data_IF_288453420504
#
_entry.id   IF_288453420504
#
_cell.length_a   1.000
_cell.length_b   1.000
_cell.length_c   1.000
_cell.angle_alpha   90.00
_cell.angle_beta   90.00
_cell.angle_gamma   90.00
#
_symmetry.space_group_name_H-M   'P 1'
#
loop_
_entity.id
_entity.type
_entity.pdbx_description
1 polymer ?
#
# COMPACT_ATOMS: atom_id res chain seq x y z
N UNK A 1 10.35 9.04 -30.17
CA UNK A 1 11.41 8.39 -28.66
C UNK A 1 9.69 7.49 -28.38
N UNK A 2 10.02 6.02 -28.38
CA UNK A 2 9.32 5.02 -27.96
C UNK A 2 9.29 5.13 -26.07
N UNK A 3 8.18 5.72 -25.93
CA UNK A 3 8.13 5.57 -24.04
C UNK A 3 8.08 4.49 -23.51
N UNK A 4 8.81 3.68 -22.86
CA UNK A 4 8.72 2.08 -22.40
C UNK A 4 7.29 2.17 -22.17
N UNK A 5 6.31 1.17 -23.02
CA UNK A 5 5.34 0.62 -22.48
C UNK A 5 4.81 0.07 -21.50
N UNK A 6 4.90 1.28 -20.66
CA UNK A 6 4.63 1.09 -19.04
C UNK A 6 3.02 0.97 -19.04
N UNK A 7 2.28 1.33 -20.26
CA UNK A 7 0.81 0.58 -19.64
C UNK A 7 0.63 -0.78 -19.18
N UNK A 8 1.84 -1.65 -20.01
CA UNK A 8 1.49 -3.13 -19.92
C UNK A 8 1.47 -3.30 -18.18
N UNK A 9 2.41 -2.65 -17.53
CA UNK A 9 2.66 -2.73 -15.95
C UNK A 9 1.76 -2.69 -15.29
N UNK A 10 0.80 -1.91 -15.90
CA UNK A 10 -0.27 -0.79 -14.59
C UNK A 10 -1.51 -2.37 -15.33
N UNK A 11 -1.56 -2.76 -16.24
CA UNK A 11 -2.76 -3.72 -16.81
C UNK A 11 -1.80 -4.76 -15.99
N UNK A 12 -0.59 -5.26 -16.25
CA UNK A 12 -0.37 -6.38 -15.16
C UNK A 12 -0.93 -6.23 -13.65
N UNK A 13 -0.94 -5.27 -12.89
CA UNK A 13 -1.27 -5.11 -11.65
C UNK A 13 -2.30 -5.02 -11.44
N UNK A 14 -3.28 -4.52 -12.55
CA UNK A 14 -4.56 -5.25 -12.25
C UNK A 14 -5.31 -6.59 -12.02
N UNK A 15 -4.22 -7.65 -13.22
CA UNK A 15 -4.40 -9.13 -12.77
C UNK A 15 -3.87 -9.08 -11.45
N UNK A 16 -2.71 -8.63 -11.22
CA UNK A 16 -2.20 -8.90 -9.71
C UNK A 16 -3.00 -8.66 -8.39
N UNK A 17 -3.91 -7.24 -8.74
CA UNK A 17 -5.20 -7.22 -8.15
C UNK A 17 -6.19 -8.19 -7.50
N UNK A 18 -6.42 -8.60 -9.05
CA UNK A 18 -7.74 -9.67 -9.07
C UNK A 18 -6.89 -10.85 -8.39
N UNK A 19 -5.78 -11.74 -8.23
CA UNK A 19 -4.82 -12.06 -7.87
C UNK A 19 -5.00 -11.88 -6.36
N UNK A 20 -4.35 -11.01 -5.58
CA UNK A 20 -4.66 -10.44 -4.42
C UNK A 20 -6.20 -10.93 -3.62
N UNK A 21 -7.45 -10.49 -4.26
CA UNK A 21 -8.67 -10.48 -4.30
C UNK A 21 -9.29 -12.06 -4.14
N UNK A 22 -8.63 -13.20 -4.95
CA UNK A 22 -8.62 -14.45 -4.88
C UNK A 22 -8.48 -14.67 -3.73
N UNK A 23 -7.09 -14.76 -3.34
CA UNK A 23 -6.82 -15.25 -1.90
C UNK A 23 -7.10 -14.78 -0.91
N UNK A 24 -7.67 -13.19 -0.89
CA UNK A 24 -8.62 -12.81 -0.04
C UNK A 24 -9.85 -13.63 0.32
N UNK A 25 -10.49 -13.88 -1.32
CA UNK A 25 -11.82 -14.96 -0.92
C UNK A 25 -11.28 -16.30 -0.69
N UNK A 26 -10.34 -16.90 -0.79
CA UNK A 26 -9.88 -18.14 -0.44
C UNK A 26 -9.92 -18.33 1.60
N UNK A 27 -9.20 -17.23 1.55
CA UNK A 27 -9.30 -16.83 3.31
C UNK A 27 -10.81 -16.63 3.78
N UNK A 28 -11.80 -16.35 3.11
CA UNK A 28 -13.08 -15.55 3.70
C UNK A 28 -13.78 -17.37 3.67
N UNK A 29 -13.53 -17.92 2.86
CA UNK A 29 -13.72 -18.87 2.27
C UNK A 29 -13.73 -20.05 3.07
N UNK A 30 -12.63 -20.00 3.87
CA UNK A 30 -12.18 -21.45 4.98
C UNK A 30 -12.81 -20.71 6.01
N UNK A 31 -12.91 -19.54 6.33
CA UNK A 31 -13.07 -19.28 7.77
C UNK A 31 -14.90 -19.13 8.23
N UNK A 32 -15.27 -19.00 6.43
CA UNK A 32 -16.82 -18.82 6.87
C UNK A 32 -17.34 -20.41 6.74
N UNK A 33 -16.40 -21.53 5.73
CA UNK A 33 -16.83 -22.61 5.34
C UNK A 33 -15.81 -23.78 5.90
N UNK A 34 -16.30 -25.00 6.14
CA UNK A 34 -15.05 -26.03 5.97
C UNK A 34 -14.06 -26.39 4.45
N UNK A 35 -12.78 -25.85 4.38
CA UNK A 35 -12.27 -26.14 3.17
C UNK A 35 -10.77 -26.38 3.82
N UNK A 36 -10.29 -28.23 3.92
CA UNK A 36 -8.73 -28.32 4.96
C UNK A 36 -7.77 -28.31 3.72
N UNK A 37 -7.88 -28.54 2.56
CA UNK A 37 -7.49 -28.53 1.62
C UNK A 37 -5.68 -27.53 1.41
N UNK A 38 -6.00 -26.45 1.83
CA UNK A 38 -5.08 -25.15 1.93
C UNK A 38 -5.05 -24.93 3.47
N UNK A 39 -3.54 -24.32 4.03
CA UNK A 39 -3.60 -23.57 5.17
C UNK A 39 -3.67 -22.57 5.58
N UNK A 40 -4.48 -21.93 6.44
CA UNK A 40 -4.90 -20.91 6.67
C UNK A 40 -3.68 -19.73 6.77
N UNK A 41 -2.64 -20.60 7.10
CA UNK A 41 -1.60 -19.45 8.02
C UNK A 41 -0.63 -19.14 6.47
N UNK A 42 -0.64 -20.23 5.44
CA UNK A 42 -0.15 -20.37 4.22
C UNK A 42 -0.28 -19.25 3.20
N UNK A 43 -1.93 -19.42 3.31
CA UNK A 43 -2.44 -18.44 2.78
C UNK A 43 -2.33 -17.19 3.07
N UNK A 44 -2.55 -16.74 4.10
CA UNK A 44 -2.23 -15.25 4.69
C UNK A 44 -0.97 -14.73 4.19
N UNK A 45 0.09 -15.58 4.56
CA UNK A 45 1.51 -14.96 4.15
C UNK A 45 1.25 -15.34 2.56
N UNK A 46 0.64 -16.00 1.89
CA UNK A 46 0.93 -15.51 0.33
C UNK A 46 0.21 -14.52 -0.14
N UNK A 47 -1.01 -13.98 0.59
CA UNK A 47 -1.74 -13.25 0.58
C UNK A 47 -1.08 -11.73 0.49
N UNK A 48 -0.43 -11.99 1.48
CA UNK A 48 -0.26 -10.58 2.42
C UNK A 48 1.20 -10.29 1.64
N UNK A 49 1.90 -10.93 1.37
CA UNK A 49 3.53 -10.76 0.75
C UNK A 49 3.05 -10.22 -0.57
N UNK A 50 1.74 -10.91 -1.70
CA UNK A 50 1.33 -10.86 -3.12
C UNK A 50 1.13 -9.50 -3.29
N UNK A 51 0.04 -8.77 -2.43
CA UNK A 51 -0.13 -7.49 -2.32
C UNK A 51 0.56 -6.33 -1.94
N UNK A 52 1.64 -6.61 -0.96
CA UNK A 52 2.64 -5.48 -0.57
C UNK A 52 3.40 -5.25 -2.00
N UNK A 53 4.14 -6.47 -2.77
CA UNK A 53 5.02 -6.58 -3.26
C UNK A 53 4.68 -6.40 -5.16
N UNK A 54 3.43 -7.77 -5.26
CA UNK A 54 2.74 -7.37 -6.26
C UNK A 54 1.87 -6.36 -6.77
N UNK A 55 1.29 -5.81 -5.78
CA UNK A 55 0.43 -4.99 -5.87
C UNK A 55 0.65 -3.65 -5.76
N UNK A 56 0.87 -3.26 -4.10
CA UNK A 56 0.95 -1.54 -4.23
C UNK A 56 2.48 -1.49 -4.69
N UNK A 57 3.37 -2.38 -4.32
CA UNK A 57 4.97 -1.85 -4.96
C UNK A 57 5.43 -2.08 -5.90
N UNK A 58 4.86 -3.02 -6.70
CA UNK A 58 4.47 -2.81 -8.45
C UNK A 58 3.70 -1.57 -9.09
N UNK A 59 2.82 -0.92 -8.84
CA UNK A 59 2.29 0.12 -8.65
C UNK A 59 3.32 1.64 -8.45
N UNK A 60 3.83 1.42 -7.57
CA UNK A 60 4.97 2.49 -7.17
C UNK A 60 6.13 2.66 -7.78
N UNK A 61 6.52 1.53 -8.07
CA UNK A 61 7.75 1.45 -8.77
C UNK A 61 7.33 2.07 -10.70
N UNK A 62 6.63 1.07 -11.13
CA UNK A 62 5.91 1.59 -12.16
C UNK A 62 5.62 3.22 -12.16
N UNK A 63 4.91 3.56 -11.27
CA UNK A 63 4.72 5.17 -11.30
C UNK A 63 5.74 5.83 -11.22
N UNK A 64 7.05 5.42 -10.04
CA UNK A 64 8.33 6.21 -10.02
C UNK A 64 9.41 6.11 -11.45
N UNK A 65 9.20 5.00 -11.88
CA UNK A 65 10.23 5.17 -13.28
C UNK A 65 9.20 6.19 -14.54
N UNK A 66 7.87 6.23 -14.43
CA UNK A 66 7.41 7.02 -15.11
C UNK A 66 7.59 8.20 -14.87
N UNK A 67 7.79 8.68 -13.70
CA UNK A 67 8.03 9.88 -13.22
C UNK A 67 9.33 10.13 -13.62
N UNK A 68 10.55 9.52 -13.63
CA UNK A 68 11.57 9.87 -14.19
C UNK A 68 12.21 9.53 -15.41
N UNK A 69 11.26 8.58 -16.16
CA UNK A 69 11.59 8.83 -17.52
C UNK A 69 11.83 9.73 -18.81
N UNK A 70 11.35 10.74 -18.35
CA UNK A 70 11.34 11.80 -19.24
C UNK A 70 12.85 12.26 -18.93
N UNK A 71 13.92 11.93 -17.84
CA UNK A 71 15.29 12.43 -17.71
C UNK A 71 16.17 11.65 -18.40
N UNK A 72 15.73 10.01 -18.28
CA UNK A 72 16.77 9.52 -18.71
C UNK A 72 16.73 8.91 -20.04
N UNK A 73 18.28 8.75 -20.64
CA UNK A 73 17.95 7.28 -22.33
C UNK A 73 17.11 6.10 -22.27
N UNK A 74 17.01 5.81 -23.06
CA UNK A 74 16.20 4.81 -23.27
C UNK A 74 17.15 3.74 -23.16
N UNK A 75 18.14 3.71 -22.95
CA UNK A 75 18.86 1.72 -22.47
C UNK A 75 18.74 2.31 -21.21
N UNK A 76 18.91 3.40 -20.44
CA UNK A 76 18.47 3.23 -18.21
C UNK A 76 16.82 3.07 -18.54
N UNK A 77 15.91 3.41 -19.25
CA UNK A 77 14.41 3.29 -18.93
C UNK A 77 14.77 2.01 -19.20
N UNK A 78 15.33 0.84 -19.95
CA UNK A 78 14.95 -0.67 -20.08
C UNK A 78 15.64 -1.33 -18.99
N UNK A 79 16.45 -0.89 -18.17
CA UNK A 79 16.89 -0.99 -16.61
C UNK A 79 15.53 -1.09 -15.80
N UNK A 80 14.72 -0.41 -15.79
CA UNK A 80 13.47 -0.14 -14.82
C UNK A 80 12.68 -1.26 -15.40
N UNK A 81 12.52 -0.86 -16.68
CA UNK A 81 11.43 -2.07 -17.14
C UNK A 81 11.79 -3.52 -16.75
N UNK A 82 13.12 -4.15 -16.62
CA UNK A 82 14.00 -5.24 -16.46
C UNK A 82 13.56 -5.38 -14.65
N UNK A 83 13.36 -4.48 -13.90
CA UNK A 83 13.93 -4.63 -12.66
C UNK A 83 12.28 -4.47 -11.97
N UNK A 84 11.34 -3.79 -12.99
CA UNK A 84 9.86 -4.39 -12.69
C UNK A 84 9.30 -5.66 -12.59
N UNK A 85 10.20 -6.03 -14.09
CA UNK A 85 10.05 -7.60 -14.66
C UNK A 85 10.27 -8.60 -13.48
N UNK A 86 11.42 -8.34 -12.44
CA UNK A 86 12.29 -9.33 -11.37
C UNK A 86 11.11 -9.18 -10.31
N UNK A 87 10.40 -8.23 -10.34
CA UNK A 87 9.35 -7.28 -9.10
C UNK A 87 8.68 -8.48 -9.15
N UNK A 88 8.14 -8.47 -10.52
CA UNK A 88 6.58 -9.22 -10.51
C UNK A 88 7.18 -10.82 -10.35
N UNK A 89 8.28 -11.66 -10.99
CA UNK A 89 8.77 -12.99 -10.70
C UNK A 89 8.93 -13.06 -9.55
N UNK A 90 9.38 -12.23 -8.20
CA UNK A 90 9.60 -12.62 -7.23
C UNK A 90 8.37 -12.35 -6.28
N UNK A 91 7.38 -11.56 -6.75
CA UNK A 91 5.97 -11.48 -5.89
C UNK A 91 5.58 -12.87 -6.30
N UNK A 92 5.35 -13.41 -7.75
CA UNK A 92 4.23 -14.48 -7.93
C UNK A 92 5.54 -16.22 -7.60
N UNK A 93 7.12 -15.69 -7.17
CA UNK A 93 7.64 -16.57 -6.59
C UNK A 93 7.10 -16.94 -5.07
N UNK A 94 6.80 -15.87 -4.58
CA UNK A 94 6.20 -15.96 -3.36
C UNK A 94 4.65 -15.76 -2.90
N UNK A 95 4.16 -15.88 -4.16
CA UNK A 95 2.65 -15.94 -3.94
C UNK A 95 2.46 -17.85 -4.08
N UNK A 96 3.13 -18.18 -4.87
CA UNK A 96 3.32 -19.92 -5.01
C UNK A 96 3.98 -20.73 -4.46
N UNK A 97 4.95 -20.27 -3.65
CA UNK A 97 6.04 -20.94 -2.64
C UNK A 97 5.20 -20.68 -1.18
N UNK A 98 4.80 -19.67 -0.75
CA UNK A 98 3.90 -19.46 0.48
C UNK A 98 2.73 -20.39 0.77
N UNK A 99 2.14 -20.57 -1.10
CA UNK A 99 0.56 -21.36 -0.54
C UNK A 99 1.19 -22.69 -0.34
N UNK A 100 2.15 -23.46 -1.28
CA UNK A 100 2.50 -24.79 -1.23
C UNK A 100 3.21 -25.05 0.06
N UNK A 101 4.40 -24.12 0.47
CA UNK A 101 5.40 -24.89 1.77
C UNK A 101 4.91 -23.52 2.60
N UNK A 102 4.48 -22.82 2.81
CA UNK A 102 4.78 -21.57 3.83
C UNK A 102 5.74 -21.38 3.99
N UNK A 103 6.68 -21.19 5.36
CA UNK A 103 7.71 -20.28 5.01
C UNK A 103 8.79 -21.15 5.50
N UNK A 104 9.13 -21.31 4.07
CA UNK A 104 10.70 -22.63 3.86
C UNK A 104 11.58 -22.07 2.69
N UNK A 105 12.15 -22.77 2.35
CA UNK A 105 13.38 -22.63 1.44
C UNK A 105 12.97 -21.12 0.20
N UNK A 106 11.91 -21.57 -0.27
CA UNK A 106 11.78 -21.30 -2.06
C UNK A 106 11.12 -19.74 -1.65
N UNK A 107 9.84 -19.49 -0.77
CA UNK A 107 9.60 -18.51 -0.07
C UNK A 107 10.69 -17.45 0.66
N UNK A 108 11.28 -18.17 1.12
CA UNK A 108 12.73 -17.26 1.84
C UNK A 108 13.76 -16.55 0.99
N UNK A 109 13.53 -17.20 -0.23
CA UNK A 109 14.73 -16.87 -0.82
C UNK A 109 13.75 -15.96 -2.27
N UNK A 110 12.36 -15.85 -2.43
CA UNK A 110 11.59 -14.76 -3.17
C UNK A 110 11.71 -13.82 -2.46
N UNK A 111 11.13 -14.15 -1.11
CA UNK A 111 11.19 -12.82 0.22
C UNK A 111 12.62 -12.02 0.15
N UNK A 112 13.50 -12.85 0.16
CA UNK A 112 14.98 -12.12 0.19
C UNK A 112 15.71 -11.07 -0.91
N UNK A 113 15.42 -12.07 -2.35
CA UNK A 113 15.16 -11.01 -3.50
C UNK A 113 14.33 -10.13 -4.23
N UNK A 114 13.26 -9.69 -3.34
CA UNK A 114 12.16 -8.89 -3.63
C UNK A 114 13.05 -7.50 -2.38
N UNK A 115 13.35 -8.11 -1.38
CA UNK A 115 14.21 -7.27 -0.82
C UNK A 115 15.30 -6.75 -1.21
N UNK A 116 16.28 -7.04 -2.14
CA UNK A 116 17.41 -7.16 -3.08
C UNK A 116 17.16 -6.19 -3.98
N UNK A 117 15.56 -6.45 -4.93
CA UNK A 117 15.24 -5.73 -5.60
C UNK A 117 14.91 -4.08 -5.07
N UNK A 118 14.07 -4.06 -4.02
CA UNK A 118 13.93 -2.96 -3.59
C UNK A 118 15.27 -2.23 -3.56
N UNK A 119 16.19 -2.57 -2.86
CA UNK A 119 17.78 -1.81 -2.56
C UNK A 119 18.53 -1.26 -3.82
N UNK A 120 17.97 -2.27 -4.82
CA UNK A 120 18.75 -2.52 -6.32
C UNK A 120 17.59 -1.03 -7.08
N UNK A 121 16.33 -1.14 -6.98
CA UNK A 121 15.48 -0.36 -7.78
C UNK A 121 15.98 1.50 -6.67
N UNK A 122 15.98 1.58 -5.47
CA UNK A 122 16.64 2.61 -5.02
C UNK A 122 17.63 3.23 -5.59
N UNK A 123 18.28 2.28 -5.22
CA UNK A 123 19.69 2.43 -5.64
C UNK A 123 19.92 2.99 -7.05
N UNK A 124 19.21 2.65 -7.88
CA UNK A 124 19.49 3.24 -9.51
C UNK A 124 18.62 4.81 -9.73
N UNK A 125 17.54 4.23 -8.89
CA UNK A 125 16.57 6.06 -8.71
C UNK A 125 17.31 7.18 -7.92
N UNK A 126 17.86 6.89 -7.15
CA UNK A 126 18.67 7.74 -6.34
C UNK A 126 19.71 8.20 -7.10
N UNK A 127 20.89 7.48 -8.02
CA UNK A 127 21.94 8.04 -8.87
C UNK A 127 21.18 8.84 -10.05
N UNK A 128 20.14 7.99 -10.97
CA UNK A 128 19.20 8.56 -11.73
C UNK A 128 19.10 9.88 -11.83
N UNK A 129 18.21 9.91 -10.33
CA UNK A 129 17.29 11.53 -10.00
C UNK A 129 18.42 12.64 -10.10
N UNK A 130 20.15 12.57 -10.19
CA UNK A 130 20.47 13.63 -10.27
C UNK A 130 20.21 14.36 -11.53
N UNK A 131 19.81 13.28 -12.92
CA UNK A 131 19.41 14.30 -13.84
C UNK A 131 17.71 14.95 -14.36
N UNK A 132 17.36 14.85 -12.65
CA UNK A 132 15.80 15.72 -12.55
C UNK A 132 16.32 17.13 -12.09
N UNK A 133 15.01 17.91 -12.44
CA UNK A 133 15.86 19.08 -11.88
C UNK A 133 15.77 19.16 -10.46
N UNK A 134 16.87 20.22 -10.23
CA UNK A 134 17.10 19.93 -8.12
C UNK A 134 15.81 20.23 -7.30
N UNK A 135 14.63 21.62 -8.10
CA UNK A 135 13.51 21.81 -7.55
C UNK A 135 12.60 20.55 -8.10
N UNK A 136 12.08 20.10 -8.27
CA UNK A 136 11.63 18.78 -9.05
C UNK A 136 10.84 18.58 -8.07
N UNK A 137 9.03 18.91 -7.30
CA UNK A 137 8.78 19.03 -6.01
C UNK A 137 8.84 17.24 -6.03
N UNK A 138 8.60 15.88 -6.35
CA UNK A 138 8.23 14.70 -6.08
C UNK A 138 9.31 14.18 -5.73
N UNK A 139 10.55 14.57 -6.55
CA UNK A 139 12.06 13.95 -6.28
C UNK A 139 12.37 13.87 -4.57
N UNK A 140 12.10 14.79 -4.01
CA UNK A 140 12.52 14.35 -2.25
C UNK A 140 11.18 13.23 -2.07
N UNK A 141 10.11 13.29 -2.32
CA UNK A 141 9.25 12.04 -1.41
C UNK A 141 9.07 10.75 -2.16
N UNK A 142 9.73 11.00 -3.58
CA UNK A 142 10.41 9.71 -4.35
C UNK A 142 12.06 9.06 -3.74
N UNK A 143 12.61 9.56 -3.20
CA UNK A 143 13.74 9.43 -2.85
C UNK A 143 13.07 8.81 -1.46
N UNK A 144 12.61 9.81 -0.44
CA UNK A 144 12.28 9.56 0.97
C UNK A 144 11.29 8.15 1.47
N UNK A 145 10.52 7.97 0.48
CA UNK A 145 9.52 6.93 0.12
C UNK A 145 10.55 5.25 -0.41
N UNK A 146 11.24 5.69 -1.14
CA UNK A 146 12.51 4.46 -1.26
C UNK A 146 13.81 4.09 -0.14
N UNK A 147 13.84 5.11 0.37
CA UNK A 147 14.56 5.02 1.33
C UNK A 147 14.18 4.32 2.69
N UNK A 148 12.65 4.84 2.99
CA UNK A 148 11.78 3.85 3.94
C UNK A 148 11.52 2.47 3.31
N UNK A 149 11.52 2.63 2.56
CA UNK A 149 11.48 0.81 1.78
C UNK A 149 12.99 0.40 2.29
N UNK A 150 13.72 0.63 2.25
CA UNK A 150 15.04 -0.16 2.44
C UNK A 150 14.92 -0.17 4.03
N UNK A 151 14.58 0.74 4.76
CA UNK A 151 14.68 1.11 6.61
C UNK A 151 13.95 -0.62 6.79
N UNK A 152 12.10 -0.44 6.18
CA UNK A 152 12.01 -1.81 6.00
C UNK A 152 12.06 -2.80 6.42
N UNK A 153 13.43 -3.28 5.37
CA UNK A 153 13.37 -4.50 5.42
C UNK A 153 14.38 -4.74 6.70
N UNK A 154 14.75 -4.08 7.55
CA UNK A 154 15.41 -4.66 8.82
C UNK A 154 14.50 -5.45 9.50
N UNK A 155 12.75 -5.12 9.71
CA UNK A 155 12.11 -6.40 10.02
C UNK A 155 12.15 -7.96 9.74
N UNK A 156 12.15 -7.61 8.41
CA UNK A 156 12.34 -9.36 7.60
C UNK A 156 13.42 -9.99 8.37
N UNK A 157 14.83 -9.12 8.18
CA UNK A 157 15.82 -9.46 7.92
C UNK A 157 16.03 -9.92 9.51
N UNK A 158 15.73 -9.09 10.97
CA UNK A 158 15.93 -9.36 11.72
C UNK A 158 14.91 -10.74 12.55
N UNK A 159 13.61 -11.33 11.83
CA UNK A 159 13.09 -12.47 11.63
C UNK A 159 13.52 -13.59 11.36
N UNK A 160 14.78 -13.14 10.11
CA UNK A 160 14.87 -14.41 9.62
C UNK A 160 16.22 -14.59 10.41
N UNK A 161 17.18 -14.01 11.30
CA UNK A 161 18.52 -13.51 11.93
C UNK A 161 17.71 -14.34 12.90
N UNK A 162 15.98 -14.28 14.12
CA UNK A 162 15.85 -15.03 15.40
C UNK A 162 15.50 -16.72 14.46
N UNK A 163 14.84 -16.84 13.18
CA UNK A 163 14.45 -17.97 13.23
C UNK A 163 15.84 -19.26 12.62
N UNK A 164 16.70 -18.54 12.02
CA UNK A 164 18.38 -19.00 12.13
C UNK A 164 18.92 -19.41 13.46
N UNK A 165 18.93 -18.62 14.51
CA UNK A 165 19.54 -18.88 15.34
C UNK A 165 18.10 -19.50 16.39
N UNK A 166 17.52 -19.68 16.19
CA UNK A 166 16.12 -21.05 16.61
C UNK A 166 16.08 -20.19 18.17
N UNK A 167 16.29 -19.00 18.44
CA UNK A 167 15.58 -18.28 19.48
C UNK A 167 14.52 -17.57 19.20
N UNK A 168 13.56 -17.72 18.91
CA UNK A 168 12.57 -16.74 18.47
C UNK A 168 11.80 -16.48 19.91
N UNK A 169 11.91 -15.23 20.44
CA UNK A 169 11.27 -14.21 21.31
C UNK A 169 10.21 -13.93 20.57
N UNK A 170 8.64 -13.87 21.11
CA UNK A 170 7.54 -13.69 20.71
C UNK A 170 7.19 -12.10 20.64
N UNK A 171 7.95 -11.46 21.33
CA UNK A 171 7.89 -9.35 21.54
C UNK A 171 8.80 -9.39 20.93
N UNK A 172 9.66 -9.63 20.40
CA UNK A 172 10.99 -9.50 19.16
C UNK A 172 10.17 -10.05 17.69
N UNK A 173 9.59 -11.11 17.70
CA UNK A 173 8.66 -11.40 16.15
C UNK A 173 8.17 -10.13 16.29
N UNK A 174 6.86 -10.35 16.82
CA UNK A 174 5.88 -9.17 16.79
C UNK A 174 6.04 -7.90 16.26
N UNK A 175 7.36 -7.46 17.15
CA UNK A 175 7.94 -6.27 17.57
C UNK A 175 8.51 -6.23 15.60
N UNK A 176 8.89 -7.13 14.99
CA UNK A 176 9.95 -6.52 13.84
C UNK A 176 8.98 -7.36 12.53
N UNK A 177 7.62 -7.50 12.86
CA UNK A 177 6.26 -7.65 11.85
C UNK A 177 5.77 -6.19 11.83
N UNK A 178 5.51 -5.07 12.89
CA UNK A 178 5.31 -4.46 13.20
C UNK A 178 6.14 -3.72 12.14
N UNK A 179 7.59 -3.08 12.71
CA UNK A 179 8.23 -2.43 11.94
C UNK A 179 8.32 -2.28 10.24
N UNK A 180 8.04 -3.89 9.89
CA UNK A 180 8.23 -3.63 8.57
C UNK A 180 7.11 -3.09 8.30
N UNK A 181 5.86 -3.69 8.68
CA UNK A 181 4.40 -2.79 8.23
C UNK A 181 3.94 -1.63 8.30
N UNK A 182 4.74 -0.68 9.64
CA UNK A 182 4.97 0.87 9.76
C UNK A 182 5.63 1.49 8.64
N UNK A 183 6.90 0.81 8.36
CA UNK A 183 7.36 1.55 7.46
C UNK A 183 7.42 0.91 6.24
N UNK A 184 6.57 0.63 5.87
CA UNK A 184 5.82 -0.01 4.05
C UNK A 184 4.46 1.03 4.24
N UNK A 185 3.80 1.27 5.11
CA UNK A 185 2.67 1.80 4.70
C UNK A 185 2.39 3.49 5.37
N UNK A 186 3.08 3.79 6.28
CA UNK A 186 3.39 4.92 6.99
C UNK A 186 4.70 5.19 5.97
N UNK A 187 5.80 5.01 5.19
CA UNK A 187 6.82 5.10 4.42
C UNK A 187 6.64 4.53 3.02
N UNK A 188 7.26 3.56 2.86
CA UNK A 188 7.07 3.59 1.34
C UNK A 188 5.74 3.68 0.29
N UNK A 189 4.92 3.52 0.75
CA UNK A 189 3.59 2.99 0.35
C UNK A 189 3.08 5.09 0.49
N UNK A 190 3.05 5.56 1.48
CA UNK A 190 2.80 6.65 1.40
C UNK A 190 3.44 7.69 0.71
N UNK A 191 4.64 8.00 0.59
CA UNK A 191 5.71 8.45 0.22
C UNK A 191 5.43 8.62 -1.62
N UNK A 192 5.84 7.20 -1.35
CA UNK A 192 5.96 6.61 -3.05
C UNK A 192 4.42 7.42 -3.68
N UNK A 193 2.98 7.23 -3.20
CA UNK A 193 2.13 7.67 -3.34
C UNK A 193 1.86 9.42 -4.13
N UNK A 194 2.88 9.94 -2.81
CA UNK A 194 2.49 11.10 -2.60
C UNK A 194 3.69 11.92 -3.82
N UNK A 195 4.64 11.06 -4.00
CA UNK A 195 5.61 11.81 -5.54
C UNK A 195 4.68 11.84 -6.49
N UNK A 196 4.22 11.01 -7.07
CA UNK A 196 2.85 10.67 -8.05
C UNK A 196 1.96 11.94 -7.88
N UNK A 197 1.44 12.27 -6.97
CA UNK A 197 0.39 13.71 -6.50
C UNK A 197 1.25 14.77 -6.64
N UNK A 198 2.30 15.17 -5.90
CA UNK A 198 3.20 16.07 -5.78
C UNK A 198 3.86 16.43 -7.22
N UNK A 199 4.05 15.57 -8.37
CA UNK A 199 4.50 15.90 -9.59
C UNK A 199 3.29 16.86 -10.18
N UNK A 200 2.44 16.90 -9.64
CA UNK A 200 1.00 17.68 -10.35
C UNK A 200 1.25 18.76 -9.86
N UNK A 201 1.43 18.96 -9.07
CA UNK A 201 2.00 20.36 -8.03
C UNK A 201 3.12 21.71 -8.67
N UNK A 202 2.74 22.56 -8.87
CA UNK A 202 3.63 23.99 -9.20
C UNK A 202 5.09 23.65 -8.41
N UNK A 203 6.33 23.65 -9.29
CA UNK A 203 7.73 23.55 -8.82
C UNK A 203 8.10 23.91 -7.92
N UNK A 204 7.82 25.28 -7.07
CA UNK A 204 8.44 25.91 -6.51
C UNK A 204 7.78 26.71 -5.08
N UNK A 205 6.54 25.34 -4.80
CA UNK A 205 5.54 25.76 -3.74
C UNK A 205 6.77 25.30 -2.21
N UNK A 206 7.45 26.13 -1.37
CA UNK A 206 8.11 25.95 -0.51
C UNK A 206 7.91 24.88 0.29
N UNK A 207 5.60 25.32 0.69
CA UNK A 207 5.36 24.41 2.03
C UNK A 207 5.54 22.82 1.31
N UNK A 208 5.43 22.32 -0.12
CA UNK A 208 5.69 21.16 -0.54
C UNK A 208 6.79 20.46 0.66
N UNK A 209 8.13 21.05 0.56
CA UNK A 209 9.48 20.66 1.13
C UNK A 209 9.34 21.05 2.48
N UNK A 210 8.34 21.42 3.31
CA UNK A 210 8.24 21.92 4.29
C UNK A 210 7.25 20.19 5.31
N UNK A 211 6.20 19.97 4.08
CA UNK A 211 5.52 19.39 4.60
C UNK A 211 6.09 17.92 4.48
N UNK A 212 7.34 17.29 3.71
CA UNK A 212 7.88 16.54 3.07
C UNK A 212 8.79 15.79 4.63
N UNK A 213 9.36 17.29 5.17
CA UNK A 213 10.32 16.94 6.31
C UNK A 213 9.28 16.82 7.27
N UNK A 214 8.19 17.55 8.11
CA UNK A 214 7.82 17.31 9.17
C UNK A 214 7.26 15.77 8.77
N UNK A 215 6.52 15.15 7.71
CA UNK A 215 5.94 13.87 7.43
C UNK A 215 6.99 12.83 7.38
N UNK A 216 8.22 13.40 6.80
CA UNK A 216 9.04 11.78 6.97
C UNK A 216 9.79 12.03 8.43
N UNK A 217 9.93 12.80 9.08
CA UNK A 217 10.30 13.02 10.24
C UNK A 217 9.53 12.24 11.25
N UNK A 218 8.25 12.97 11.34
CA UNK A 218 7.44 12.25 12.10
C UNK A 218 6.83 10.71 11.34
N UNK A 219 7.10 10.31 10.42
CA UNK A 219 6.90 9.07 10.00
C UNK A 219 8.02 7.47 10.97
N UNK A 220 8.91 8.32 11.16
CA UNK A 220 10.15 7.42 11.58
C UNK A 220 10.05 7.50 12.91
N UNK A 221 9.66 8.61 13.84
CA UNK A 221 8.86 8.55 15.28
C UNK A 221 8.04 8.26 15.89
N UNK A 222 7.56 7.98 14.88
CA UNK A 222 5.32 7.27 15.10
C UNK A 222 5.95 5.73 14.73
N UNK A 223 7.31 5.24 14.36
CA UNK A 223 7.38 3.80 14.48
C UNK A 223 6.94 2.95 15.62
N UNK A 224 7.10 3.82 16.91
CA UNK A 224 6.89 3.50 18.56
C UNK A 224 5.32 3.22 18.62
N UNK A 225 4.63 3.75 17.81
CA UNK A 225 3.23 3.85 18.22
C UNK A 225 3.11 1.55 17.90
N UNK A 226 3.41 1.09 17.17
CA UNK A 226 3.64 -0.27 16.54
C UNK A 226 4.27 -1.47 17.68
N UNK A 227 4.79 -0.49 18.83
CA UNK A 227 5.40 -1.41 20.20
C UNK A 227 5.40 -0.91 21.62
N UNK A 228 4.17 0.26 21.48
CA UNK A 228 3.82 0.81 22.81
C UNK A 228 2.86 -0.16 24.00
N UNK A 229 2.86 -1.84 23.47
CA UNK A 229 2.49 -2.95 24.40
C UNK A 229 4.11 -2.78 25.18
N UNK A 230 4.86 -2.34 24.36
CA UNK A 230 6.65 -3.38 24.99
C UNK A 230 6.79 -2.19 26.28
N UNK A 231 5.82 -1.15 26.67
CA UNK A 231 6.24 -0.32 27.92
C UNK A 231 7.32 1.07 27.76
N UNK A 232 7.31 1.35 26.61
CA UNK A 232 8.15 2.27 26.69
C UNK A 232 8.79 3.88 27.55
N UNK A 233 9.89 3.64 27.78
CA UNK A 233 10.74 5.12 28.67
C UNK A 233 9.56 6.29 28.60
N UNK A 234 9.08 6.91 29.13
CA UNK A 234 8.61 8.00 28.95
C UNK A 234 8.67 9.34 28.50
N UNK A 235 10.05 9.03 27.98
CA UNK A 235 10.91 10.38 27.58
C UNK A 235 10.09 9.97 25.76
N UNK A 236 10.44 8.71 25.39
CA UNK A 236 10.31 7.95 24.63
C UNK A 236 9.06 8.32 23.91
N UNK A 237 7.61 7.86 25.13
CA UNK A 237 6.28 7.41 24.64
C UNK A 237 5.73 9.02 24.39
N UNK A 238 6.48 9.78 24.97
CA UNK A 238 5.92 11.56 25.30
C UNK A 238 6.76 11.94 23.77
N UNK A 239 7.92 11.95 23.12
CA UNK A 239 8.08 12.13 21.56
C UNK A 239 7.21 11.61 20.93
N UNK A 240 6.80 10.26 21.17
CA UNK A 240 5.54 9.50 20.06
C UNK A 240 4.55 10.18 20.21
N UNK A 241 4.05 10.37 20.99
CA UNK A 241 2.52 11.33 21.29
C UNK A 241 2.88 12.23 20.52
N UNK A 242 3.62 12.96 20.61
CA UNK A 242 3.57 14.72 20.23
C UNK A 242 3.85 14.47 18.64
N UNK A 243 4.96 13.41 17.95
CA UNK A 243 5.04 13.00 16.73
C UNK A 243 3.90 12.97 15.99
N UNK A 244 2.92 12.06 16.46
CA UNK A 244 1.78 11.53 15.91
C UNK A 244 0.90 12.78 16.15
N UNK A 245 0.58 13.56 16.71
CA UNK A 245 -0.33 14.92 17.00
C UNK A 245 0.54 16.04 15.92
N UNK A 246 1.59 15.91 15.77
CA UNK A 246 2.27 16.66 14.41
C UNK A 246 1.79 16.06 12.81
N UNK A 247 2.18 14.97 12.90
CA UNK A 247 1.62 14.09 11.74
C UNK A 247 0.28 14.58 11.28
N UNK A 248 -0.65 14.19 12.33
CA UNK A 248 -2.18 14.44 11.82
C UNK A 248 -2.61 15.97 11.68
N UNK A 249 -1.94 17.17 12.30
CA UNK A 249 -1.94 18.35 11.77
C UNK A 249 -1.59 18.93 10.97
N UNK A 250 0.07 18.12 10.18
CA UNK A 250 0.78 18.75 8.71
C UNK A 250 -0.15 17.17 7.65
N UNK A 251 -0.81 16.46 7.77
CA UNK A 251 -1.54 16.01 7.28
C UNK A 251 -2.57 16.69 6.73
N UNK A 252 -3.48 17.03 7.38
CA UNK A 252 -4.74 17.91 7.56
C UNK A 252 -4.53 19.29 6.48
N UNK A 253 -3.33 20.05 7.19
CA UNK A 253 -2.92 20.93 6.65
C UNK A 253 -2.20 21.16 5.46
N UNK A 254 -1.68 19.73 4.94
CA UNK A 254 -1.43 19.52 3.38
C UNK A 254 -2.60 19.08 2.60
N UNK A 255 -3.75 18.44 3.15
CA UNK A 255 -4.85 18.07 2.66
C UNK A 255 -5.49 19.38 2.38
N UNK A 256 -5.57 20.18 3.14
CA UNK A 256 -6.29 21.75 3.20
C UNK A 256 -5.53 22.94 1.93
N UNK A 257 -4.66 22.71 2.13
CA UNK A 257 -3.99 23.92 1.39
C UNK A 257 -3.84 22.96 -0.51
N UNK A 258 -3.77 22.11 -0.76
CA UNK A 258 -3.72 21.18 -1.92
C UNK A 258 -4.58 20.74 -2.55
N UNK A 259 -5.84 20.19 -1.66
CA UNK A 259 -7.44 19.52 -1.95
C UNK A 259 -7.59 20.83 -3.29
N UNK A 260 -8.37 21.84 -2.81
CA UNK A 260 -8.96 22.97 -3.91
C UNK A 260 -7.71 22.91 -5.21
N UNK A 261 -6.63 22.88 -5.51
CA UNK A 261 -5.97 22.65 -6.49
C UNK A 261 -5.99 21.16 -7.45
N UNK A 262 -5.86 20.32 -6.93
CA UNK A 262 -6.21 19.06 -7.09
C UNK A 262 -7.65 18.95 -7.46
N UNK A 263 -8.39 19.30 -6.71
CA UNK A 263 -9.84 19.28 -7.12
C UNK A 263 -10.37 20.04 -8.43
N UNK A 264 -9.51 21.60 -8.32
CA UNK A 264 -9.50 22.44 -10.00
C UNK A 264 -9.64 21.53 -11.11
N UNK A 265 -8.32 20.74 -11.02
CA UNK A 265 -7.54 19.92 -12.11
C UNK A 265 -8.61 18.90 -12.52
N UNK A 266 -8.63 18.01 -11.46
CA UNK A 266 -9.38 17.01 -11.99
C UNK A 266 -10.77 16.87 -12.05
N UNK A 267 -11.78 17.66 -11.66
CA UNK A 267 -13.07 18.15 -11.49
C UNK A 267 -13.45 18.72 -13.20
N UNK A 268 -12.65 19.45 -14.19
CA UNK A 268 -12.79 19.77 -15.27
C UNK A 268 -11.82 19.02 -16.19
N UNK A 269 -11.88 17.69 -15.71
CA UNK A 269 -11.16 17.05 -16.64
C UNK A 269 -11.23 15.62 -16.77
N UNK A 270 -12.28 15.21 -15.87
CA UNK A 270 -12.29 13.82 -15.13
C UNK A 270 -13.81 13.57 -14.84
N UNK A 271 -14.02 12.81 -15.38
CA UNK A 271 -15.56 11.85 -14.61
C UNK A 271 -15.86 12.33 -13.24
N UNK A 272 -17.10 12.55 -13.06
CA UNK A 272 -17.17 12.67 -11.03
C UNK A 272 -17.01 11.20 -10.20
N UNK A 273 -17.29 10.17 -11.07
CA UNK A 273 -17.17 8.51 -10.52
C UNK A 273 -15.67 8.85 -10.02
N UNK A 274 -14.18 9.13 -10.80
CA UNK A 274 -13.30 8.67 -10.49
C UNK A 274 -12.53 9.87 -9.35
N UNK A 275 -13.53 10.85 -9.05
CA UNK A 275 -13.00 11.47 -8.15
C UNK A 275 -13.55 11.14 -6.61
N UNK A 276 -14.47 10.32 -6.80
CA UNK A 276 -15.21 9.47 -5.18
C UNK A 276 -13.74 8.61 -5.17
N UNK A 277 -13.11 7.99 -6.01
CA UNK A 277 -11.79 6.92 -5.23
C UNK A 277 -10.98 7.88 -4.72
N UNK A 278 -10.67 9.16 -5.39
CA UNK A 278 -9.39 9.79 -4.65
C UNK A 278 -9.96 10.48 -3.75
N UNK A 279 -11.12 10.76 -3.54
CA UNK A 279 -11.53 11.50 -2.21
C UNK A 279 -11.71 10.46 -0.75
N UNK A 280 -11.85 8.91 -1.86
CA UNK A 280 -11.93 7.95 -0.77
C UNK A 280 -10.84 7.14 -0.07
N UNK A 281 -9.92 7.34 -0.91
CA UNK A 281 -8.52 7.60 -0.69
C UNK A 281 -7.89 8.70 0.68
N UNK A 282 -8.42 10.06 0.25
CA UNK A 282 -7.91 10.77 1.43
C UNK A 282 -9.04 10.69 2.88
N UNK A 283 -9.78 10.30 2.43
CA UNK A 283 -10.78 10.13 3.61
C UNK A 283 -10.42 9.18 4.14
N UNK A 284 -9.53 7.99 3.89
CA UNK A 284 -9.00 6.84 4.33
C UNK A 284 -7.63 6.67 5.12
N UNK A 285 -7.18 7.39 4.53
CA UNK A 285 -5.45 8.26 5.16
C UNK A 285 -6.09 9.10 6.21
N UNK A 286 -6.91 9.68 6.09
CA UNK A 286 -7.35 10.80 7.06
C UNK A 286 -7.93 9.93 8.29
N UNK A 287 -8.66 8.74 8.77
CA UNK A 287 -9.04 7.71 9.25
C UNK A 287 -8.11 7.33 9.96
N UNK A 288 -7.26 6.77 8.66
CA UNK A 288 -5.53 6.10 9.30
C UNK A 288 -5.05 7.18 10.45
N UNK A 289 -4.36 8.25 10.37
CA UNK A 289 -4.24 8.96 11.22
C UNK A 289 -5.00 9.74 12.15
N UNK A 290 -6.02 9.70 12.02
CA UNK A 290 -7.25 9.86 13.15
C UNK A 290 -6.89 8.68 14.48
N UNK A 291 -6.88 7.52 13.78
CA UNK A 291 -7.22 5.89 14.67
C UNK A 291 -5.76 6.05 14.70
N UNK A 292 -4.31 6.31 14.39
CA UNK A 292 -3.40 6.50 14.88
C UNK A 292 -3.22 7.43 15.91
N UNK A 293 -3.10 8.28 15.88
CA UNK A 293 -3.98 9.42 16.70
C UNK A 293 -4.49 9.12 18.35
N UNK A 294 -5.34 8.39 18.06
CA UNK A 294 -6.41 8.15 19.36
C UNK A 294 -5.99 6.56 19.39
N UNK A 295 -4.54 5.52 19.15
CA UNK A 295 -4.01 4.52 19.82
C UNK A 295 -2.73 4.96 20.42
N UNK A 296 -2.62 6.29 20.90
CA UNK A 296 -1.81 6.77 21.48
C UNK A 296 -1.97 6.58 23.00
N UNK A 297 -3.49 6.40 23.23
CA UNK A 297 -4.06 5.93 24.75
C UNK A 297 -3.27 4.79 24.63
N UNK A 298 -2.31 4.08 26.36
CA UNK A 298 -2.20 2.86 26.56
C UNK A 298 -3.03 2.23 26.60
N UNK A 299 -4.11 2.50 27.45
CA UNK A 299 -5.24 1.18 27.48
C UNK A 299 -6.25 0.68 26.33
N UNK A 300 -6.52 1.54 25.13
CA UNK A 300 -7.03 1.52 23.71
C UNK A 300 -5.67 0.79 23.13
N UNK A 301 -4.21 0.84 23.16
CA UNK A 301 -3.21 0.41 22.87
C UNK A 301 -3.32 -0.75 22.71
N UNK A 302 -2.97 -1.43 24.11
CA UNK A 302 -3.25 -2.71 24.60
C UNK A 302 -4.39 -3.57 24.06
N UNK A 303 -5.95 -3.17 23.84
CA UNK A 303 -6.42 -3.41 23.20
C UNK A 303 -6.85 -3.75 22.22
N UNK A 304 -6.35 -2.43 21.36
CA UNK A 304 -6.12 -2.96 19.88
C UNK A 304 -4.90 -4.08 19.73
N UNK A 305 -3.97 -3.81 19.80
CA UNK A 305 -2.76 -4.88 19.75
C UNK A 305 -3.46 -6.27 19.85
N UNK A 306 -4.12 -7.14 20.91
CA UNK A 306 -4.75 -8.41 21.20
C UNK A 306 -5.72 -8.68 20.61
N UNK A 307 -6.37 -7.88 19.81
CA UNK A 307 -7.93 -7.89 18.90
C UNK A 307 -7.56 -7.79 17.35
N UNK A 308 -7.45 -9.10 16.92
CA UNK A 308 -7.12 -10.15 15.56
C UNK A 308 -7.96 -8.85 14.85
N UNK A 309 -8.96 -8.77 14.81
CA UNK A 309 -9.98 -8.33 14.05
C UNK A 309 -9.67 -6.77 13.77
N UNK A 310 -9.42 -6.01 14.81
CA UNK A 310 -9.20 -4.71 14.57
C UNK A 310 -8.03 -4.48 13.72
N UNK A 311 -6.91 -5.51 13.86
CA UNK A 311 -5.50 -5.21 13.03
C UNK A 311 -5.85 -5.33 11.73
N UNK A 312 -6.63 -6.82 11.29
CA UNK A 312 -7.13 -6.74 10.24
C UNK A 312 -7.77 -5.66 9.42
N UNK A 313 -8.78 -4.82 9.93
CA UNK A 313 -9.87 -3.76 9.79
C UNK A 313 -8.70 -2.39 9.62
N UNK A 314 -7.95 -2.46 10.20
CA UNK A 314 -6.55 -1.30 10.05
C UNK A 314 -5.56 -1.74 9.00
N UNK A 315 -5.57 -2.72 8.81
CA UNK A 315 -4.41 -3.04 7.25
C UNK A 315 -5.18 -3.03 6.00
N UNK A 316 -6.48 -3.07 6.03
CA UNK A 316 -7.69 -3.09 5.25
C UNK A 316 -8.20 -1.16 4.70
N UNK A 317 -8.33 -0.76 6.06
CA UNK A 317 -8.39 0.50 5.47
C UNK A 317 -7.27 1.14 4.75
N UNK A 318 -5.85 0.78 5.18
CA UNK A 318 -4.62 1.59 4.66
C UNK A 318 -5.09 0.79 3.18
N UNK A 319 -4.88 -0.68 2.96
CA UNK A 319 -4.38 -1.36 1.52
C UNK A 319 -5.05 -1.21 0.79
N UNK A 320 -6.85 -1.38 0.91
CA UNK A 320 -7.86 -0.98 0.21
C UNK A 320 -8.42 0.32 0.28
N UNK A 321 -8.40 0.37 1.31
CA UNK A 321 -9.10 2.10 1.27
C UNK A 321 -8.36 3.52 0.75
N UNK A 322 -7.08 3.43 1.83
CA UNK A 322 -6.58 4.21 1.41
C UNK A 322 -5.36 4.41 -0.35
N UNK A 323 -4.33 2.79 -0.54
CA UNK A 323 -3.52 3.17 -1.37
C UNK A 323 -4.40 2.43 -2.92
N UNK A 324 -5.15 1.35 -2.43
CA UNK A 324 -6.06 0.72 -3.62
C UNK A 324 -6.76 1.58 -4.54
N UNK A 325 -7.62 2.36 -4.12
CA UNK A 325 -8.27 3.55 -4.40
C UNK A 325 -7.74 4.55 -4.70
N UNK A 326 -6.57 4.83 -4.07
CA UNK A 326 -5.77 5.89 -5.15
C UNK A 326 -5.25 5.40 -6.21
N UNK A 327 -4.80 4.09 -6.20
CA UNK A 327 -3.97 3.55 -7.24
C UNK A 327 -5.09 3.21 -8.59
N UNK A 328 -6.06 3.04 -8.33
CA UNK A 328 -7.28 2.73 -9.32
C UNK A 328 -7.67 4.40 -9.69
N UNK A 329 -8.00 5.30 -9.00
CA UNK A 329 -8.69 6.86 -8.45
C UNK A 329 -7.63 7.34 -9.77
N UNK A 330 -6.23 7.30 -9.45
CA UNK A 330 -4.66 8.11 -10.04
C UNK A 330 -4.85 7.16 -11.73
N UNK A 331 -4.89 6.23 -11.53
CA UNK A 331 -4.57 5.56 -13.17
C UNK A 331 -5.85 6.00 -14.24
N UNK A 332 -6.99 6.21 -13.45
CA UNK A 332 -8.52 6.74 -14.21
C UNK A 332 -7.55 8.07 -14.84
N UNK A 333 -7.53 9.04 -13.54
CA UNK A 333 -7.40 10.52 -13.72
C UNK A 333 -6.33 10.44 -14.68
N UNK A 334 -5.20 9.67 -15.03
CA UNK A 334 -3.90 10.43 -15.88
C UNK A 334 -4.12 9.24 -17.17
N UNK A 335 -5.31 8.99 -17.41
CA UNK A 335 -6.25 8.12 -18.77
C UNK A 335 -4.85 6.96 -18.97
N UNK A 336 -4.38 6.48 -17.97
CA UNK A 336 -4.07 5.00 -18.14
C UNK A 336 -4.75 4.02 -17.88
N UNK A 337 -5.53 4.21 -17.78
CA UNK A 337 -6.91 3.27 -17.60
C UNK A 337 -7.96 3.79 -18.49
N UNK A 338 -8.59 3.70 -19.11
CA UNK A 338 -10.13 4.13 -20.12
C UNK A 338 -11.20 4.02 -19.39
N UNK A 339 -11.89 5.12 -19.20
CA UNK A 339 -12.90 5.37 -18.75
C UNK A 339 -14.18 4.97 -19.38
N UNK A 340 -14.44 3.53 -19.91
CA UNK A 340 -15.34 3.31 -20.60
C UNK A 340 -16.23 2.99 -19.36
N UNK A 341 -18.01 2.16 -20.44
CA UNK A 341 -18.84 2.15 -19.10
C UNK A 341 -18.83 0.72 -18.37
N UNK A 342 -18.17 0.09 -18.83
CA UNK A 342 -18.05 -1.31 -18.12
C UNK A 342 -17.06 -1.01 -17.13
N UNK A 343 -15.64 -0.20 -17.50
CA UNK A 343 -14.71 -0.28 -16.35
C UNK A 343 -15.43 0.95 -15.25
N UNK A 344 -16.47 1.99 -15.65
CA UNK A 344 -17.26 2.47 -14.62
C UNK A 344 -17.69 1.61 -13.34
N UNK A 345 -18.83 0.37 -14.22
CA UNK A 345 -19.27 -0.20 -13.28
C UNK A 345 -18.47 -1.34 -12.35
N UNK A 346 -17.10 -1.62 -12.88
CA UNK A 346 -16.55 -2.71 -12.53
C UNK A 346 -15.80 -1.91 -11.04
N UNK A 347 -15.18 -0.27 -11.49
CA UNK A 347 -14.63 0.57 -10.46
C UNK A 347 -15.77 0.79 -9.19
N UNK A 348 -17.07 1.01 -9.40
CA UNK A 348 -17.93 1.26 -8.37
C UNK A 348 -18.00 0.04 -8.07
N UNK A 349 -18.05 -1.10 -8.27
CA UNK A 349 -18.10 -2.66 -7.98
C UNK A 349 -17.20 -2.52 -6.57
N UNK A 350 -16.20 -2.57 -7.11
CA UNK A 350 -14.55 -2.23 -6.04
C UNK A 350 -14.68 -1.25 -4.83
N UNK A 351 -15.40 -0.04 -5.66
CA UNK A 351 -15.25 0.97 -3.81
C UNK A 351 -16.13 0.37 -3.38
N UNK A 352 -17.55 0.04 -3.60
CA UNK A 352 -18.53 -0.86 -3.10
C UNK A 352 -18.14 -2.03 -2.30
N UNK A 353 -17.45 -2.80 -2.80
CA UNK A 353 -16.70 -3.77 -2.46
C UNK A 353 -15.73 -3.43 -0.83
N UNK A 354 -15.08 -2.50 -1.05
CA UNK A 354 -14.11 -2.12 -0.26
C UNK A 354 -14.78 -1.48 0.73
N UNK A 355 -16.00 -0.79 0.78
CA UNK A 355 -16.64 0.22 1.73
C UNK A 355 -17.65 -1.00 2.82
N UNK A 356 -18.07 -2.29 1.85
CA UNK A 356 -18.29 -3.34 2.49
C UNK A 356 -17.84 -4.13 3.47
N UNK A 357 -16.25 -4.23 2.61
CA UNK A 357 -15.31 -5.07 3.59
C UNK A 357 -15.15 -3.97 4.88
N UNK A 358 -14.80 -3.16 4.94
CA UNK A 358 -14.65 -2.07 5.62
C UNK A 358 -15.37 -2.23 7.04
N UNK A 359 -16.58 -1.51 6.92
CA UNK A 359 -18.12 -1.82 7.59
C UNK A 359 -18.07 -3.18 8.01
N UNK A 360 -18.38 -4.17 7.38
CA UNK A 360 -18.27 -5.52 7.93
C UNK A 360 -17.14 -5.99 9.04
N UNK A 361 -16.04 -5.94 9.39
CA UNK A 361 -14.51 -5.90 9.37
C UNK A 361 -14.60 -4.38 10.92
N UNK A 362 -15.29 -3.70 10.89
CA UNK A 362 -15.33 -2.47 12.14
C UNK A 362 -16.24 -2.84 12.39
N UNK A 363 -17.71 -3.61 12.21
CA UNK A 363 -18.30 -4.32 12.85
C UNK A 363 -17.52 -5.47 13.77
N UNK A 364 -17.39 -6.36 13.43
CA UNK A 364 -16.65 -7.55 13.76
C UNK A 364 -15.33 -7.02 14.91
N UNK A 365 -15.09 -6.05 14.44
CA UNK A 365 -13.54 -5.45 15.48
C UNK A 365 -14.85 -5.12 17.11
N UNK A 366 -15.33 -4.46 16.89
CA UNK A 366 -16.25 -3.50 17.90
C UNK A 366 -16.72 -4.75 18.40
N UNK A 367 -17.49 -5.53 17.69
CA UNK A 367 -17.88 -6.49 18.46
C UNK A 367 -17.07 -7.67 19.69
N UNK A 368 -15.74 -7.41 18.90
CA UNK A 368 -14.67 -8.54 19.43
C UNK A 368 -14.43 -7.52 21.54
N UNK A 369 -14.38 -6.24 20.89
CA UNK A 369 -14.17 -5.50 22.00
C UNK A 369 -14.97 -5.90 23.28
N UNK A 370 -16.77 -5.92 23.09
CA UNK A 370 -17.46 -6.23 23.75
C UNK A 370 -18.25 -7.67 23.96
N UNK A 371 -17.39 -8.85 23.42
CA UNK A 371 -17.40 -10.02 23.18
C UNK A 371 -18.63 -10.15 22.91
N UNK A 372 -19.25 -9.35 22.18
CA UNK A 372 -20.35 -10.10 21.42
C UNK A 372 -20.53 -10.78 19.97
N UNK A 373 -21.04 -11.71 20.14
CA UNK A 373 -20.96 -12.53 18.60
C UNK A 373 -21.81 -12.00 17.56
N UNK A 374 -21.53 -11.76 16.32
CA UNK A 374 -22.62 -11.17 15.36
C UNK A 374 -22.77 -12.60 14.70
N UNK A 375 -23.87 -12.68 14.34
CA UNK A 375 -24.25 -14.00 13.30
C UNK A 375 -24.19 -13.57 12.01
N UNK A 376 -23.33 -14.48 11.33
CA UNK A 376 -23.75 -14.41 9.65
C UNK A 376 -22.12 -13.25 9.90
N UNK A 377 -21.83 -12.77 10.57
CA UNK A 377 -20.66 -11.77 9.89
C UNK A 377 -19.13 -12.19 8.73
N UNK A 378 -18.60 -13.72 8.63
CA UNK A 378 -18.16 -14.36 8.40
C UNK A 378 -18.48 -14.50 6.63
N UNK A 379 -19.83 -14.72 6.33
CA UNK A 379 -20.58 -15.07 5.38
C UNK A 379 -20.11 -13.50 4.74
N UNK A 380 -21.35 -12.47 5.61
CA UNK A 380 -20.67 -11.08 5.04
C UNK A 380 -19.86 -10.65 4.37
N UNK A 381 -18.07 -10.81 4.89
CA UNK A 381 -17.32 -10.51 4.43
C UNK A 381 -16.77 -11.74 3.55
N UNK A 382 -17.18 -12.67 3.50
CA UNK A 382 -17.16 -13.82 2.26
C UNK A 382 -18.01 -12.85 1.09
N UNK A 383 -19.23 -12.31 1.12
CA UNK A 383 -19.68 -11.82 0.31
C UNK A 383 -19.18 -10.85 -0.16
N UNK A 384 -18.04 -9.67 0.71
CA UNK A 384 -17.94 -8.56 0.20
C UNK A 384 -16.28 -8.74 -0.68
N UNK A 385 -15.93 -10.02 -0.11
CA UNK A 385 -14.36 -10.36 -0.61
C UNK A 385 -14.99 -11.29 -2.10
N UNK A 386 -16.19 -11.66 -2.65
CA UNK A 386 -16.42 -11.99 -3.67
C UNK A 386 -16.95 -10.77 -4.90
N UNK A 387 -17.17 -9.94 -4.33
CA UNK A 387 -17.56 -8.28 -4.71
C UNK A 387 -16.65 -7.97 -5.62
N UNK A 388 -15.57 -7.63 -4.48
CA UNK A 388 -13.98 -7.42 -4.49
C UNK A 388 -13.69 -8.42 -5.83
N UNK A 389 -13.33 -9.39 -5.97
CA UNK A 389 -12.75 -10.33 -6.75
C UNK A 389 -13.43 -9.81 -7.63
N UNK A 390 -14.37 -9.83 -8.47
CA UNK A 390 -15.54 -10.01 -9.24
C UNK A 390 -15.06 -8.37 -9.81
N UNK A 391 -15.17 -7.96 -9.27
CA UNK A 391 -14.64 -6.45 -9.52
C UNK A 391 -13.45 -5.74 -10.08
N UNK A 392 -12.46 -6.52 -9.68
CA UNK A 392 -10.88 -6.96 -9.90
C UNK A 392 -10.81 -7.26 -11.36
N UNK A 393 -11.32 -8.78 -11.47
CA UNK A 393 -11.28 -9.45 -12.63
C UNK A 393 -12.02 -8.28 -13.85
N UNK A 394 -13.30 -8.32 -13.35
CA UNK A 394 -14.34 -7.27 -14.50
C UNK A 394 -13.41 -6.01 -15.09
N UNK A 395 -12.83 -5.54 -14.01
CA UNK A 395 -11.59 -4.13 -14.23
C UNK A 395 -10.33 -4.43 -15.19
N UNK A 396 -10.13 -5.37 -14.80
CA UNK A 396 -8.88 -5.76 -15.72
C UNK A 396 -9.37 -6.39 -17.45
N UNK A 397 -10.06 -6.97 -17.36
CA UNK A 397 -11.03 -7.15 -18.50
C UNK A 397 -11.38 -6.18 -19.66
N UNK A 398 -11.62 -5.07 -18.51
CA UNK A 398 -12.12 -3.85 -19.14
C UNK A 398 -11.43 -2.83 -19.59
N UNK A 399 -9.68 -3.48 -19.47
CA UNK A 399 -8.46 -2.68 -19.50
C UNK A 399 -7.68 -3.41 -20.95
N UNK A 400 -8.22 -4.63 -21.02
CA UNK A 400 -7.40 -5.37 -21.92
C UNK A 400 -7.10 -5.58 -23.68
N UNK A 401 -8.38 -4.62 -23.94
CA UNK A 401 -8.20 -3.93 -25.40
C UNK A 401 -7.00 -2.56 -25.42
N UNK A 402 -6.55 -2.10 -24.67
CA UNK A 402 -5.78 -0.92 -24.72
C UNK A 402 -5.01 -1.34 -24.15
N UNK A 403 -4.32 -2.56 -24.62
CA UNK A 403 -2.95 -2.78 -24.19
C UNK A 403 -2.03 -2.53 -25.40
N UNK A 404 -1.24 -1.84 -25.80
CA UNK A 404 -0.48 -1.28 -26.83
C UNK A 404 -0.91 0.21 -27.64
N UNK A 405 -2.42 0.47 -27.31
CA UNK A 405 -2.39 2.13 -27.65
C UNK A 405 -1.51 2.61 -27.65
N UNK A 406 -0.84 3.18 -28.36
CA UNK A 406 -0.35 4.64 -28.01
C UNK A 406 -0.85 5.75 -27.82
N UNK A 407 -0.67 6.50 -26.56
CA UNK A 407 -1.54 7.78 -26.01
C UNK A 407 -0.74 8.75 -26.94
N UNK A 408 -0.91 9.14 -27.94
CA UNK A 408 -0.63 10.33 -28.56
C UNK A 408 -1.54 11.38 -27.45
N UNK A 409 -1.26 12.34 -27.02
CA UNK A 409 -1.66 12.95 -26.35
C UNK A 409 -2.81 13.93 -26.98
#
# INVERSE_FOLDING_TARGET
MEAIKLHKWFYIGLINLAFVALYGVLMRYKIAFSFPFLEQKFLLHAHSHFAFSGWVSHFIYTGLAILIAPFLSVSKQKVYDKVILFNIICAYGMLFSFTIQGYKLFSIIFSTLTILISIFYAWIFIKDSAQMPTQHPAKRWAIGGLLLNIVSAAGPLYLAYMMMTKNIQSEWYLGSVYYFLHFQYSGWFFFGCMAMVIKTLPNDDPTVKKYFWILVITAVLTVFLSILWAKLPIWLYTITVVATMIQLIAWIALVKKFLPAIKKTISNTQPGWIQLFLYGAIFSMTIKFILQSVSVVPSLSELVFGIRPIVIAYLHLLLLGAFSLFIIGYSFSKKIFQPTIFAKVAAIGFFVGVVLNELFLGIQGMAAFTYTPVPYINQLLFIAALVLLGSAISLAISQRKNIGKNYQD
#
